data_IF_961946767607
#
_entry.id   IF_961946767607
#
_cell.length_a   1.000
_cell.length_b   1.000
_cell.length_c   1.000
_cell.angle_alpha   90.00
_cell.angle_beta   90.00
_cell.angle_gamma   90.00
#
_symmetry.space_group_name_H-M   'P 1'
#
loop_
_entity.id
_entity.type
_entity.pdbx_description
1 polymer ?
#
# COMPACT_ATOMS: atom_id res chain seq x y z
N UNK A 1 37.85 -5.66 2.23
CA UNK A 1 36.93 -6.79 0.94
C UNK A 1 35.60 -7.52 0.96
N UNK A 2 35.83 -8.20 1.48
CA UNK A 2 34.95 -9.86 2.08
C UNK A 2 33.41 -8.67 2.53
N UNK A 3 33.55 -8.55 3.89
CA UNK A 3 32.94 -7.44 5.00
C UNK A 3 31.92 -6.16 3.87
N UNK A 4 32.57 -5.11 2.98
CA UNK A 4 32.20 -4.15 2.24
C UNK A 4 31.59 -4.68 1.38
N UNK A 5 31.45 -6.21 0.51
CA UNK A 5 30.34 -6.82 -0.10
C UNK A 5 29.35 -7.04 0.68
N UNK A 6 29.49 -7.93 1.85
CA UNK A 6 28.63 -8.09 2.66
C UNK A 6 27.55 -6.87 2.98
N UNK A 7 28.56 -5.81 3.52
CA UNK A 7 27.05 -4.62 3.56
C UNK A 7 26.70 -4.19 2.75
N UNK A 8 26.75 -4.27 1.56
CA UNK A 8 26.26 -3.25 0.38
C UNK A 8 25.06 -4.02 0.05
N UNK A 9 25.18 -5.85 0.20
CA UNK A 9 24.14 -6.81 0.07
C UNK A 9 23.40 -6.78 0.70
N UNK A 10 23.57 -6.25 2.01
CA UNK A 10 22.56 -6.57 3.35
C UNK A 10 21.58 -4.99 2.86
N UNK A 11 22.50 -4.29 2.55
CA UNK A 11 21.59 -2.40 2.35
C UNK A 11 20.79 -3.06 1.72
N UNK A 12 21.30 -2.97 0.25
CA UNK A 12 20.54 -3.72 -0.62
C UNK A 12 19.12 -4.58 -0.37
N UNK A 13 19.25 -5.45 0.31
CA UNK A 13 17.64 -6.11 0.33
C UNK A 13 17.00 -5.33 1.74
N UNK A 14 17.63 -4.78 2.10
CA UNK A 14 17.12 -3.96 3.18
C UNK A 14 15.88 -3.29 2.64
N UNK A 15 16.64 -2.27 1.96
CA UNK A 15 15.93 -1.23 0.69
C UNK A 15 14.78 -1.71 -0.06
N UNK A 16 15.36 -3.07 -0.66
CA UNK A 16 14.00 -3.79 -1.63
C UNK A 16 13.02 -4.36 -0.68
N UNK A 17 13.25 -5.00 0.57
CA UNK A 17 12.31 -5.20 1.39
C UNK A 17 11.24 -4.27 2.25
N UNK A 18 12.30 -3.17 1.97
CA UNK A 18 11.66 -1.76 2.39
C UNK A 18 10.37 -1.07 1.72
N UNK A 19 11.04 -0.76 0.63
CA UNK A 19 10.09 -0.58 -0.97
C UNK A 19 9.13 -1.38 -0.76
N UNK A 20 9.08 -3.06 -0.59
CA UNK A 20 8.02 -3.40 -0.89
C UNK A 20 7.17 -3.46 0.22
N UNK A 21 7.32 -3.12 1.48
CA UNK A 21 6.47 -2.87 2.26
C UNK A 21 5.46 -1.09 2.46
N UNK A 22 6.63 -0.33 1.87
CA UNK A 22 5.77 0.75 1.30
C UNK A 22 4.53 0.84 0.26
N UNK A 23 5.55 0.11 -0.93
CA UNK A 23 4.46 -0.09 -2.10
C UNK A 23 3.69 -0.94 -1.81
N UNK A 24 3.67 -1.69 -1.30
CA UNK A 24 2.44 -2.62 -0.85
C UNK A 24 1.02 -1.52 -0.01
N UNK A 25 1.87 -1.23 0.66
CA UNK A 25 0.84 -0.24 1.57
C UNK A 25 0.34 1.17 0.62
N UNK A 26 0.89 1.57 -0.03
CA UNK A 26 0.19 2.29 -1.14
C UNK A 26 -0.71 1.92 -2.18
N UNK A 27 -0.29 0.43 -2.84
CA UNK A 27 -1.07 0.08 -3.75
C UNK A 27 -2.55 -0.35 -2.74
N UNK A 28 -2.58 -0.73 -1.39
CA UNK A 28 -3.59 -1.16 -0.89
C UNK A 28 -4.26 0.19 -0.53
N UNK A 29 -3.45 1.10 0.42
CA UNK A 29 -4.19 2.83 -0.41
C UNK A 29 -5.09 3.02 -0.73
N UNK A 30 -4.34 3.08 -2.55
CA UNK A 30 -4.91 3.71 -3.58
C UNK A 30 -5.93 2.83 -4.49
N UNK A 31 -6.52 1.47 -3.84
CA UNK A 31 -6.91 0.42 -4.14
C UNK A 31 -8.55 1.10 -3.33
N UNK A 32 -8.18 1.25 -1.55
CA UNK A 32 -9.36 1.50 -0.76
C UNK A 32 -9.87 3.00 -0.92
N UNK A 33 -8.96 4.09 -1.71
CA UNK A 33 -9.65 5.01 -1.94
C UNK A 33 -10.55 4.84 -3.25
N UNK A 34 -9.92 4.27 -4.43
CA UNK A 34 -10.43 3.71 -5.91
C UNK A 34 -11.91 3.47 -5.59
N UNK A 35 -11.94 2.03 -4.43
CA UNK A 35 -13.43 1.36 -4.21
C UNK A 35 -13.98 2.19 -3.26
N UNK A 36 -13.92 3.24 -2.37
CA UNK A 36 -14.43 4.34 -1.97
C UNK A 36 -15.02 4.95 -2.81
N UNK A 37 -14.36 6.33 -3.24
CA UNK A 37 -14.68 7.01 -4.48
C UNK A 37 -15.44 6.34 -6.10
N UNK A 38 -15.25 4.94 -6.25
CA UNK A 38 -15.95 4.42 -7.03
C UNK A 38 -17.64 4.88 -7.54
N UNK A 39 -18.19 5.37 -6.01
CA UNK A 39 -19.65 5.02 -6.01
C UNK A 39 -19.68 6.57 -6.28
N UNK A 40 -18.93 7.21 -6.78
CA UNK A 40 -19.25 8.96 -6.74
C UNK A 40 -18.60 9.62 -8.06
N UNK A 41 -18.38 8.62 -8.94
CA UNK A 41 -17.64 8.52 -10.73
C UNK A 41 -19.12 7.56 -11.11
N UNK A 42 -19.49 8.04 -12.57
CA UNK A 42 -20.04 7.83 -13.31
C UNK A 42 -18.94 6.75 -14.20
N UNK A 43 -18.25 5.90 -14.02
CA UNK A 43 -17.90 4.46 -14.67
C UNK A 43 -18.67 3.85 -15.28
N UNK A 44 -18.44 3.50 -16.18
CA UNK A 44 -18.95 2.40 -17.02
C UNK A 44 -18.86 1.21 -16.95
N UNK A 45 -18.16 0.71 -15.80
CA UNK A 45 -17.82 -0.37 -14.88
C UNK A 45 -18.89 -0.29 -13.75
N UNK A 46 -19.15 0.51 -13.24
CA UNK A 46 -20.44 0.49 -12.05
C UNK A 46 -21.46 0.00 -12.75
N UNK A 47 -21.79 0.31 -14.10
CA UNK A 47 -23.23 -0.63 -15.01
C UNK A 47 -23.29 -1.92 -15.00
N UNK A 48 -22.01 -2.56 -15.13
CA UNK A 48 -22.00 -3.58 -14.48
C UNK A 48 -21.99 -4.61 -13.81
N UNK A 49 -21.26 -3.72 -12.60
CA UNK A 49 -20.94 -4.04 -11.24
C UNK A 49 -21.54 -3.18 -10.28
N UNK A 50 -22.68 -2.94 -9.75
CA UNK A 50 -23.33 -1.99 -9.16
C UNK A 50 -22.71 -2.00 -7.96
N UNK A 51 -22.03 -0.50 -7.15
CA UNK A 51 -21.42 -0.26 -5.91
C UNK A 51 -22.20 -0.55 -5.03
N UNK A 52 -21.88 -1.68 -4.40
CA UNK A 52 -22.91 -2.22 -2.98
C UNK A 52 -21.86 -1.74 -1.95
N UNK A 53 -23.23 -1.46 -0.17
CA UNK A 53 -22.59 -0.57 0.81
C UNK A 53 -21.44 -1.24 1.39
N UNK A 54 -20.99 -2.99 0.81
CA UNK A 54 -20.26 -3.63 1.20
C UNK A 54 -18.73 -3.06 0.45
N UNK A 55 -18.91 -2.25 -0.97
CA UNK A 55 -17.30 -1.29 -1.70
C UNK A 55 -16.93 -0.76 -0.67
N UNK A 56 -17.97 0.02 -0.26
CA UNK A 56 -17.38 1.40 0.56
C UNK A 56 -17.28 1.06 1.87
N UNK A 57 -17.46 -0.17 2.63
CA UNK A 57 -16.91 -1.05 4.20
C UNK A 57 -15.70 -1.37 3.63
N UNK A 58 -15.23 -1.96 2.73
CA UNK A 58 -14.54 -2.86 2.25
C UNK A 58 -13.29 -1.64 1.89
N UNK A 59 -13.66 -0.42 0.93
CA UNK A 59 -12.79 0.83 0.73
C UNK A 59 -12.16 1.39 2.15
N UNK A 60 -13.07 1.37 2.96
CA UNK A 60 -12.69 2.38 4.23
C UNK A 60 -11.63 1.37 4.97
N UNK A 61 -11.58 -0.26 5.03
CA UNK A 61 -11.06 -0.79 5.80
C UNK A 61 -9.91 -0.62 5.15
N UNK A 62 -9.84 -0.53 3.39
CA UNK A 62 -8.17 -1.30 2.69
C UNK A 62 -7.79 0.16 3.15
N UNK A 63 -8.07 1.49 3.32
CA UNK A 63 -7.46 2.92 3.34
C UNK A 63 -7.12 2.99 4.71
N UNK A 64 -7.88 2.14 5.60
CA UNK A 64 -7.31 2.53 7.57
C UNK A 64 -6.11 1.59 7.60
N UNK A 65 -6.04 0.37 7.01
CA UNK A 65 -5.06 -0.80 6.73
C UNK A 65 -4.44 -0.41 6.05
N UNK A 66 -3.95 0.75 4.77
CA UNK A 66 -3.34 0.75 3.83
C UNK A 66 -2.18 2.17 4.73
N UNK A 67 -3.38 3.23 5.38
CA UNK A 67 -2.53 3.87 6.22
C UNK A 67 -1.51 3.71 7.16
N UNK A 68 -1.92 2.58 7.84
CA UNK A 68 -1.75 1.68 8.72
C UNK A 68 -0.37 1.43 8.70
N UNK A 69 -0.22 0.33 7.41
CA UNK A 69 0.79 -0.20 7.01
C UNK A 69 1.73 0.88 6.18
N UNK A 70 1.47 1.98 5.85
CA UNK A 70 2.88 2.97 5.53
C UNK A 70 3.22 3.77 6.94
N UNK A 71 2.32 4.18 8.15
CA UNK A 71 2.95 4.25 8.70
C UNK A 71 3.42 3.59 9.61
N UNK A 72 3.20 2.01 9.85
CA UNK A 72 4.19 1.16 10.00
C UNK A 72 5.84 0.97 9.47
N UNK A 73 5.44 1.53 8.07
CA UNK A 73 6.56 1.44 7.18
C UNK A 73 7.59 2.86 7.99
N UNK A 74 7.07 3.65 8.06
CA UNK A 74 7.82 5.06 8.11
C UNK A 74 7.86 5.11 9.68
N UNK A 75 7.60 4.31 10.52
CA UNK A 75 8.04 4.20 11.91
C UNK A 75 9.32 3.39 11.84
N UNK A 76 9.40 2.52 11.01
CA UNK A 76 10.80 1.58 10.66
C UNK A 76 11.61 2.36 10.00
N UNK A 77 12.68 3.42 10.46
CA UNK A 77 13.82 4.51 10.08
C UNK A 77 14.71 2.93 10.28
N UNK A 78 14.79 2.68 8.47
CA UNK A 78 16.21 2.28 8.24
C UNK A 78 16.99 2.59 7.99
N UNK A 79 16.90 3.99 7.61
CA UNK A 79 18.18 4.77 7.55
C UNK A 79 18.43 5.37 9.22
N UNK A 80 18.79 4.52 9.93
CA UNK A 80 19.92 4.71 10.72
C UNK A 80 21.69 4.01 10.55
#
# INVERSE_FOLDING_TARGET
>A
MFEDYEKRKRKQVSLMKSLMDYGMGLIILLLGVFFFFRNQFKLSFNERFPPDDIDKILGVMCIIYGIWRIYRGYKKNYFR
#
